data_IF_795794622115
#
_entry.id   IF_795794622115
#
_cell.length_a   1.000
_cell.length_b   1.000
_cell.length_c   1.000
_cell.angle_alpha   90.00
_cell.angle_beta   90.00
_cell.angle_gamma   90.00
#
_symmetry.space_group_name_H-M   'P 1'
#
loop_
_entity.id
_entity.type
_entity.pdbx_description
1 polymer ?
#
# COMPACT_ATOMS: atom_id res chain seq x y z
N UNK A 1 -15.21 -7.24 3.42
CA UNK A 1 -14.95 -7.15 4.94
C UNK A 1 -13.55 -6.95 5.27
N UNK A 2 -13.37 -5.94 6.84
CA UNK A 2 -11.62 -6.06 6.97
C UNK A 2 -11.73 -6.28 8.15
N UNK A 3 -10.35 -7.24 8.24
CA UNK A 3 -9.72 -8.43 9.36
C UNK A 3 -8.59 -8.07 9.24
N UNK A 4 -7.73 -8.23 10.57
CA UNK A 4 -6.68 -8.63 10.99
C UNK A 4 -5.95 -9.74 10.13
N UNK A 5 -4.82 -9.66 9.18
CA UNK A 5 -4.29 -10.55 8.50
C UNK A 5 -4.05 -12.05 9.14
N UNK A 6 -3.58 -12.89 8.58
CA UNK A 6 -3.58 -14.23 8.89
C UNK A 6 -2.07 -15.03 8.09
N UNK A 7 -1.19 -15.15 8.27
CA UNK A 7 -0.14 -16.37 7.92
C UNK A 7 -0.50 -17.07 6.81
N UNK A 8 -1.67 -17.36 6.40
CA UNK A 8 -2.57 -17.92 5.36
C UNK A 8 -2.81 -16.98 4.15
N UNK A 9 -2.79 -15.85 4.76
CA UNK A 9 -3.30 -14.41 3.21
C UNK A 9 -1.70 -14.14 2.92
N UNK A 10 -0.51 -14.30 3.18
CA UNK A 10 0.52 -13.86 2.85
C UNK A 10 0.73 -13.86 1.75
N UNK A 11 0.74 -15.23 0.62
CA UNK A 11 0.93 -15.19 -0.33
C UNK A 11 0.22 -14.42 -1.28
N UNK A 12 -1.10 -14.76 -1.01
CA UNK A 12 -2.10 -13.76 -1.62
C UNK A 12 -2.02 -12.00 -1.36
N UNK A 13 -1.26 -11.45 -0.25
CA UNK A 13 -0.86 -9.74 -0.36
C UNK A 13 0.56 -9.68 -1.28
N UNK A 14 1.42 -10.61 -1.13
CA UNK A 14 2.08 -10.37 -2.01
C UNK A 14 2.03 -10.76 -3.42
N UNK A 15 0.89 -11.65 -3.89
CA UNK A 15 0.45 -11.46 -5.71
C UNK A 15 -0.20 -10.00 -6.04
N UNK A 16 -0.67 -9.74 -4.80
CA UNK A 16 -1.56 -8.13 -4.99
C UNK A 16 -0.18 -7.14 -4.94
N UNK A 17 0.37 -7.34 -4.02
CA UNK A 17 1.41 -6.18 -4.21
C UNK A 17 2.43 -6.17 -5.64
N UNK A 18 2.92 -7.05 -6.04
CA UNK A 18 3.51 -7.09 -7.15
C UNK A 18 2.81 -6.63 -8.24
N UNK A 19 1.65 -7.46 -8.56
CA UNK A 19 0.65 -7.42 -9.56
C UNK A 19 0.26 -5.82 -9.54
N UNK A 20 -0.37 -5.01 -8.46
CA UNK A 20 -0.41 -3.92 -8.32
C UNK A 20 0.80 -2.92 -8.72
N UNK A 21 1.97 -3.38 -8.22
CA UNK A 21 2.87 -2.54 -8.22
C UNK A 21 3.99 -2.32 -9.82
N UNK A 22 3.81 -3.32 -10.46
CA UNK A 22 4.12 -3.40 -12.03
C UNK A 22 3.08 -2.42 -12.59
N UNK A 23 2.12 -2.77 -12.35
CA UNK A 23 1.02 -1.62 -13.09
C UNK A 23 1.07 -0.22 -12.41
N UNK A 24 1.45 -0.33 -11.13
CA UNK A 24 0.99 1.65 -10.88
C UNK A 24 2.14 1.94 -11.38
N UNK A 25 3.40 1.29 -11.01
CA UNK A 25 4.64 1.86 -10.74
C UNK A 25 5.24 1.68 -12.11
N UNK A 26 4.73 1.58 -13.30
CA UNK A 26 5.15 1.07 -15.00
C UNK A 26 6.95 1.84 -15.29
N UNK A 27 7.33 2.80 -13.95
CA UNK A 27 8.06 3.61 -14.41
C UNK A 27 9.22 2.81 -13.88
N UNK A 28 9.36 1.47 -13.13
CA UNK A 28 9.95 1.01 -12.50
C UNK A 28 10.20 -0.59 -12.71
N UNK A 29 11.39 -0.99 -13.30
CA UNK A 29 11.43 -2.52 -14.39
C UNK A 29 10.30 -3.58 -13.35
N UNK A 30 9.82 -4.15 -13.37
CA UNK A 30 8.75 -5.66 -12.53
C UNK A 30 9.53 -6.27 -12.30
N UNK A 31 11.04 -6.89 -13.08
CA UNK A 31 12.13 -7.48 -12.32
C UNK A 31 12.75 -7.13 -10.83
N UNK A 32 12.43 -5.70 -10.97
CA UNK A 32 12.83 -5.01 -9.60
C UNK A 32 11.87 -5.54 -8.62
N UNK A 33 10.82 -5.30 -8.75
CA UNK A 33 9.47 -5.85 -7.98
C UNK A 33 9.93 -7.17 -7.79
N UNK A 34 10.17 -8.32 -8.79
CA UNK A 34 9.98 -9.44 -7.98
C UNK A 34 11.37 -10.14 -7.86
N UNK A 35 12.31 -9.08 -7.82
CA UNK A 35 13.45 -9.16 -6.41
C UNK A 35 13.14 -8.51 -5.02
N UNK A 36 12.30 -7.98 -5.00
CA UNK A 36 11.52 -7.61 -3.67
C UNK A 36 11.09 -8.30 -2.59
N UNK A 37 10.35 -9.49 -3.10
CA UNK A 37 9.75 -10.20 -2.91
C UNK A 37 9.72 -10.88 -1.87
N UNK A 38 11.04 -11.20 -1.46
CA UNK A 38 11.57 -11.74 -0.21
C UNK A 38 11.60 -11.04 0.66
N UNK A 39 12.02 -9.63 0.24
CA UNK A 39 12.23 -9.18 1.40
C UNK A 39 10.94 -8.42 1.71
N UNK A 40 9.88 -8.20 0.94
CA UNK A 40 8.67 -8.12 1.45
C UNK A 40 7.97 -8.88 3.04
N UNK A 41 8.17 -10.38 1.86
CA UNK A 41 7.45 -11.79 2.91
C UNK A 41 8.28 -11.95 3.95
N UNK A 42 9.66 -11.80 3.86
CA UNK A 42 10.30 -11.92 5.21
C UNK A 42 10.77 -10.59 6.48
N UNK A 43 10.66 -9.77 5.97
CA UNK A 43 11.33 -8.65 6.62
C UNK A 43 10.21 -7.44 6.69
N UNK A 44 9.29 -7.48 6.07
CA UNK A 44 8.72 -5.73 6.01
C UNK A 44 7.08 -6.52 6.56
N UNK A 45 6.20 -7.43 5.64
CA UNK A 45 5.05 -7.19 6.02
C UNK A 45 4.97 -8.78 7.89
N UNK A 46 6.24 -8.96 7.93
CA UNK A 46 5.93 -9.73 9.52
C UNK A 46 6.39 -8.42 10.69
N UNK A 47 6.63 -7.34 10.25
CA UNK A 47 6.90 -6.30 11.33
C UNK A 47 5.42 -5.50 11.36
N UNK A 48 4.66 -5.77 10.54
CA UNK A 48 3.34 -4.43 10.24
C UNK A 48 2.47 -4.95 10.89
N UNK A 49 1.98 -3.88 11.46
CA UNK A 49 0.42 -4.71 11.44
C UNK A 49 -0.39 -4.46 10.11
N UNK A 50 -0.58 -5.69 9.74
CA UNK A 50 -1.30 -5.71 8.70
C UNK A 50 -2.86 -6.28 8.36
N UNK A 51 -3.81 -5.30 7.63
CA UNK A 51 -5.40 -5.43 7.87
C UNK A 51 -5.68 -6.23 5.85
N UNK A 52 -6.30 -6.99 5.84
CA UNK A 52 -6.92 -7.25 4.64
C UNK A 52 -8.63 -6.88 4.33
N UNK A 53 -8.71 -6.74 3.42
CA UNK A 53 -10.22 -7.12 2.60
C UNK A 53 -10.37 -8.05 2.09
N UNK A 54 -11.27 -8.79 2.87
CA UNK A 54 -12.01 -9.98 2.31
C UNK A 54 -13.35 -10.16 1.67
N UNK A 55 -13.25 -10.49 0.52
CA UNK A 55 -14.37 -10.50 -0.23
C UNK A 55 -14.91 -12.07 -0.76
N UNK A 56 -15.94 -12.85 -0.54
CA UNK A 56 -16.02 -13.55 -0.91
C UNK A 56 -15.00 -15.46 -0.55
N UNK A 57 -14.34 -15.20 0.18
CA UNK A 57 -13.18 -15.56 0.85
C UNK A 57 -12.27 -15.74 0.47
N UNK A 58 -12.11 -14.31 -0.67
CA UNK A 58 -10.91 -14.14 -1.21
C UNK A 58 -10.42 -12.91 -0.92
N UNK A 59 -8.74 -12.64 -0.59
CA UNK A 59 -8.47 -11.27 -0.37
C UNK A 59 -8.22 -10.40 -1.84
N UNK A 60 -8.83 -9.05 -1.29
CA UNK A 60 -8.56 -8.66 -2.81
C UNK A 60 -7.96 -7.19 -1.95
N UNK A 61 -7.47 -7.23 -0.90
CA UNK A 61 -6.53 -5.77 -0.95
C UNK A 61 -6.26 -5.63 0.35
N UNK A 62 -4.71 -4.81 1.11
CA UNK A 62 -4.24 -4.95 2.28
C UNK A 62 -3.76 -3.82 2.38
N UNK A 63 -3.78 -3.37 3.42
CA UNK A 63 -2.89 -2.39 4.46
C UNK A 63 -1.87 -2.16 5.25
N UNK A 64 -0.61 -2.35 5.28
CA UNK A 64 0.49 -2.41 6.37
C UNK A 64 0.56 -1.11 7.19
N UNK A 65 0.80 -0.92 8.17
CA UNK A 65 1.39 -0.25 8.95
C UNK A 65 2.42 -0.07 9.97
N UNK A 66 3.52 0.54 10.02
CA UNK A 66 4.18 0.91 11.19
C UNK A 66 3.99 1.88 11.88
N UNK A 67 3.58 1.79 13.47
CA UNK A 67 3.09 2.58 14.04
C UNK A 67 1.96 3.42 13.00
N UNK A 68 2.55 5.13 12.86
CA UNK A 68 1.39 5.97 11.93
C UNK A 68 1.78 6.01 10.84
N UNK A 69 2.70 5.26 10.41
CA UNK A 69 3.12 5.37 8.93
C UNK A 69 2.73 3.93 8.22
N UNK A 70 1.78 4.35 6.88
CA UNK A 70 1.00 3.81 6.29
C UNK A 70 2.26 3.12 4.87
N UNK A 71 2.71 1.78 5.37
CA UNK A 71 4.08 1.05 4.18
C UNK A 71 3.61 1.12 3.00
N UNK A 72 2.25 0.41 3.02
CA UNK A 72 1.39 -0.66 2.18
C UNK A 72 -0.09 -0.08 2.35
N UNK A 73 -0.35 -0.21 1.00
CA UNK A 73 -1.94 -0.27 0.46
C UNK A 73 -1.87 -0.59 -0.57
N UNK A 74 -2.43 -1.71 -0.80
CA UNK A 74 -2.63 -2.53 -2.41
C UNK A 74 -4.04 -2.88 -2.58
N UNK A 75 -4.68 -2.96 -3.48
CA UNK A 75 -5.54 -3.53 -4.06
C UNK A 75 -5.57 -4.16 -5.47
N UNK A 76 -5.99 -4.91 -5.72
CA UNK A 76 -5.84 -6.28 -6.68
C UNK A 76 -6.17 -5.55 -7.77
N UNK A 77 -5.37 -5.51 -8.75
CA UNK A 77 -6.08 -4.79 -10.50
C UNK A 77 -7.48 -5.15 -10.63
N UNK A 78 -8.12 -6.51 -10.62
CA UNK A 78 -9.34 -7.18 -10.77
C UNK A 78 -10.63 -6.13 -10.17
N UNK A 79 -10.12 -5.77 -8.79
CA UNK A 79 -10.84 -5.75 -7.92
C UNK A 79 -11.03 -3.94 -7.51
N UNK A 80 -9.83 -3.37 -7.91
CA UNK A 80 -9.70 -1.98 -8.09
C UNK A 80 -10.96 -0.64 -9.08
N UNK A 81 -11.09 0.00 -7.62
CA UNK A 81 -12.62 0.98 -8.65
C UNK A 81 -14.19 0.75 -8.00
N UNK A 82 -13.68 -0.05 -6.98
CA UNK A 82 -14.97 -0.59 -5.95
C UNK A 82 -14.93 -0.19 -4.77
N UNK A 83 -13.77 0.77 -4.06
CA UNK A 83 -13.83 1.32 -3.02
C UNK A 83 -13.21 0.84 -1.91
N UNK A 84 -12.58 -0.38 -2.14
CA UNK A 84 -11.29 -1.35 -1.03
C UNK A 84 -10.53 -0.61 -0.69
N UNK A 85 -9.93 0.24 -1.28
CA UNK A 85 -8.58 0.95 -1.03
C UNK A 85 -9.07 1.85 0.38
N UNK A 86 -10.25 2.72 -0.28
CA UNK A 86 -11.22 3.79 0.74
C UNK A 86 -11.20 2.86 1.63
N UNK A 87 -11.87 2.23 1.57
CA UNK A 87 -12.57 1.36 3.03
C UNK A 87 -11.14 0.61 4.04
N UNK A 88 -9.97 0.34 3.47
CA UNK A 88 -8.97 -0.05 4.06
C UNK A 88 -8.04 0.89 4.82
N UNK A 89 -8.02 2.32 4.01
CA UNK A 89 -7.46 3.60 4.45
C UNK A 89 -8.35 4.32 5.75
N UNK A 90 -9.59 4.01 5.49
CA UNK A 90 -10.56 4.62 6.29
C UNK A 90 -10.80 3.98 7.84
N UNK A 91 -10.23 2.59 7.52
CA UNK A 91 -10.16 1.01 8.66
C UNK A 91 -8.57 2.42 9.44
N UNK A 92 -8.07 2.62 8.90
CA UNK A 92 -6.36 2.70 9.90
C UNK A 92 -6.72 3.68 10.23
N UNK A 93 -7.12 4.33 9.56
CA UNK A 93 -8.02 6.25 10.31
C UNK A 93 -8.48 5.97 11.68
N UNK A 94 -9.41 5.09 11.76
CA UNK A 94 -9.74 4.95 13.00
C UNK A 94 -8.96 4.43 14.01
N UNK A 95 -8.15 3.55 13.75
CA UNK A 95 -7.03 3.27 14.54
C UNK A 95 -5.84 4.48 14.96
N UNK A 96 -5.72 5.30 14.15
CA UNK A 96 -4.20 6.13 14.23
C UNK A 96 -5.28 7.49 14.31
N UNK A 97 -4.80 8.54 15.29
CA UNK A 97 -5.01 9.96 15.32
C UNK A 97 -4.34 10.83 14.12
N UNK A 98 -3.19 9.97 13.39
CA UNK A 98 -2.74 10.94 12.44
C UNK A 98 -1.88 9.33 11.59
N UNK A 99 -1.59 9.99 10.39
CA UNK A 99 -0.80 9.09 9.33
C UNK A 99 -0.55 9.52 8.13
N UNK A 100 1.18 8.77 8.18
CA UNK A 100 1.79 9.37 6.85
C UNK A 100 2.54 8.76 5.87
N UNK A 101 2.93 8.64 4.80
CA UNK A 101 3.06 7.95 3.55
C UNK A 101 3.99 8.24 2.69
N UNK A 102 5.02 7.89 2.20
CA UNK A 102 5.34 7.97 1.24
C UNK A 102 4.72 7.13 -0.05
N UNK A 103 4.76 8.33 -1.34
CA UNK A 103 4.09 7.70 -2.87
C UNK A 103 4.98 8.45 -4.10
N UNK A 104 5.05 7.58 -4.75
CA UNK A 104 6.15 7.90 -6.04
C UNK A 104 5.23 9.06 -6.64
N UNK A 105 6.20 10.37 -6.91
CA UNK A 105 5.26 11.66 -7.92
C UNK A 105 4.78 10.87 -8.55
N UNK A 106 5.55 10.08 -9.64
CA UNK A 106 5.14 9.69 -11.14
C UNK A 106 3.84 8.64 -10.91
N UNK A 107 3.45 8.12 -9.60
CA UNK A 107 1.97 7.29 -9.62
C UNK A 107 1.03 8.95 -9.16
N UNK A 108 0.55 9.28 -10.04
CA UNK A 108 -0.64 10.37 -10.32
C UNK A 108 -1.49 10.20 -9.34
N UNK A 109 -2.04 8.35 -9.97
CA UNK A 109 -3.36 8.38 -9.84
C UNK A 109 -3.81 8.14 -8.20
N UNK A 110 -2.31 7.89 -7.05
CA UNK A 110 -2.32 7.30 -6.17
C UNK A 110 -2.05 8.49 -5.03
N UNK A 111 -1.78 9.45 -5.71
CA UNK A 111 -1.21 10.58 -5.12
C UNK A 111 -2.99 11.79 -4.85
N UNK A 112 -3.17 11.75 -5.83
CA UNK A 112 -4.84 11.98 -5.91
C UNK A 112 -5.93 11.57 -4.92
N UNK A 113 -5.82 9.80 -5.18
CA UNK A 113 -6.32 9.41 -4.15
C UNK A 113 -6.59 9.97 -2.57
N UNK A 114 -4.97 9.87 -2.41
CA UNK A 114 -4.44 10.51 -0.94
C UNK A 114 -5.31 11.50 -0.71
N UNK A 115 -4.85 12.72 -2.03
CA UNK A 115 -5.18 13.64 -1.38
C UNK A 115 -7.15 14.09 -1.41
N UNK A 116 -7.41 12.81 -2.22
CA UNK A 116 -9.06 12.88 -1.70
C UNK A 116 -9.94 12.76 -0.23
N UNK A 117 -8.74 12.16 0.27
CA UNK A 117 -8.80 11.12 1.60
C UNK A 117 -8.41 11.90 2.42
N UNK A 118 -7.80 13.26 2.11
CA UNK A 118 -7.57 14.29 3.45
C UNK A 118 -6.29 14.31 3.39
N UNK A 119 -5.37 13.85 2.61
CA UNK A 119 -3.85 13.66 2.77
C UNK A 119 -3.01 15.39 2.41
N UNK A 120 -2.28 15.43 2.49
CA UNK A 120 -1.37 16.64 1.99
C UNK A 120 -0.23 16.62 2.38
N UNK A 121 0.56 17.06 0.93
CA UNK A 121 2.22 16.53 0.89
C UNK A 121 2.84 17.41 1.34
N UNK A 122 3.83 17.24 2.55
CA UNK A 122 4.84 17.60 3.22
C UNK A 122 6.04 17.64 2.85
N UNK A 123 6.53 16.80 2.02
CA UNK A 123 7.90 16.89 1.44
C UNK A 123 8.32 15.60 0.01
N UNK A 124 9.79 16.14 -0.04
CA UNK A 124 9.62 15.40 -1.21
C UNK A 124 11.30 14.61 -0.94
N UNK A 125 11.32 13.15 -1.61
CA UNK A 125 12.95 12.81 -1.28
C UNK A 125 13.12 11.81 -2.64
N UNK A 126 14.30 11.23 -2.95
CA UNK A 126 14.52 10.58 -3.54
C UNK A 126 14.38 9.02 -3.07
N UNK A 127 13.62 8.05 -3.44
CA UNK A 127 13.63 6.69 -2.72
C UNK A 127 15.38 5.99 -3.77
N UNK A 128 16.18 5.66 -2.64
CA UNK A 128 17.12 5.33 -3.31
C UNK A 128 17.60 3.96 -4.19
N UNK A 129 16.22 3.06 -4.18
CA UNK A 129 16.33 1.86 -4.10
C UNK A 129 15.98 2.17 -5.80
N UNK A 130 15.28 2.93 -6.21
CA UNK A 130 14.90 2.90 -7.73
C UNK A 130 15.05 4.68 -8.41
N UNK A 131 15.63 5.97 -7.65
CA UNK A 131 15.84 6.90 -7.91
C UNK A 131 14.65 7.50 -8.28
N UNK A 132 13.26 6.79 -7.56
CA UNK A 132 12.41 7.96 -8.18
C UNK A 132 11.79 8.76 -7.45
N UNK A 133 11.68 9.61 -7.32
CA UNK A 133 11.03 10.73 -6.46
C UNK A 133 9.96 10.05 -5.78
N UNK A 134 9.77 10.60 -4.55
CA UNK A 134 8.56 10.51 -3.48
C UNK A 134 8.07 11.08 -2.83
N UNK A 135 7.03 11.40 -2.93
CA UNK A 135 5.90 13.19 -2.09
C UNK A 135 6.27 11.84 -0.67
N UNK A 136 6.62 13.07 0.46
CA UNK A 136 5.65 12.59 1.61
C UNK A 136 4.09 12.94 2.07
N UNK A 137 3.75 12.09 2.27
CA UNK A 137 1.94 12.74 2.71
C UNK A 137 1.58 12.63 4.24
N UNK A 138 0.70 13.87 4.46
CA UNK A 138 0.43 13.44 6.10
C UNK A 138 -1.18 13.88 6.09
N UNK A 139 -1.62 12.97 6.97
CA UNK A 139 -3.25 13.04 7.34
C UNK A 139 -3.49 13.20 8.32
N UNK A 140 -3.68 14.23 9.24
CA UNK A 140 -4.38 14.46 10.87
C UNK A 140 -6.18 14.20 11.26
#
# INVERSE_FOLDING_TARGET
MIRTYRETDLEEMLRIWYDASVIAHSFVSASFWASQKSAMKEMYLPLAENYVCEQEGQVSGFISLVGESVCALFVAPEAQGKGIGKALLEHAKTLKGRLSLNVYKDNEKATRFYESRGFKAAGEEVDEHTGCLQLLMEWE
#
